data_IF_048821725021
#
_entry.id   IF_048821725021
#
_cell.length_a   1.000
_cell.length_b   1.000
_cell.length_c   1.000
_cell.angle_alpha   90.00
_cell.angle_beta   90.00
_cell.angle_gamma   90.00
#
_symmetry.space_group_name_H-M   'P 1'
#
loop_
_entity.id
_entity.type
_entity.pdbx_description
1 polymer ?
#
# COMPACT_ATOMS: atom_id res chain seq x y z
N UNK A 1 30.91 45.97 -4.90
CA UNK A 1 30.27 45.31 -4.55
C UNK A 1 28.63 44.68 -4.62
N UNK A 2 28.04 45.41 -5.89
CA UNK A 2 26.76 44.96 -5.87
C UNK A 2 26.41 43.58 -7.13
N UNK A 3 27.79 43.33 -7.97
CA UNK A 3 27.21 41.99 -8.63
C UNK A 3 27.06 41.26 -7.62
N UNK A 4 27.51 40.58 -6.53
CA UNK A 4 27.07 39.22 -5.79
C UNK A 4 25.76 39.06 -5.08
N UNK A 5 25.12 40.52 -5.01
CA UNK A 5 23.73 40.40 -4.51
C UNK A 5 22.98 40.17 -5.59
N UNK A 6 22.91 40.36 -6.62
CA UNK A 6 22.03 40.03 -8.15
C UNK A 6 22.10 38.27 -8.23
N UNK A 7 23.68 37.88 -8.05
CA UNK A 7 24.06 36.62 -8.64
C UNK A 7 23.43 35.99 -7.32
N UNK A 8 23.62 35.87 -6.04
CA UNK A 8 22.78 34.88 -5.31
C UNK A 8 21.29 34.91 -5.37
N UNK A 9 20.21 36.01 -5.12
CA UNK A 9 19.19 35.71 -5.53
C UNK A 9 19.25 35.20 -6.92
N UNK A 10 19.73 35.25 -7.85
CA UNK A 10 19.60 34.61 -9.36
C UNK A 10 19.61 32.98 -9.08
N UNK A 11 20.60 32.70 -8.30
CA UNK A 11 21.04 31.33 -8.05
C UNK A 11 19.77 31.13 -7.36
N UNK A 12 19.31 31.39 -6.26
CA UNK A 12 18.15 30.96 -5.41
C UNK A 12 17.41 30.98 -6.38
N UNK A 13 16.66 31.30 -7.14
CA UNK A 13 15.36 31.06 -7.79
C UNK A 13 15.33 30.36 -8.94
N UNK A 14 17.00 30.09 -9.37
CA UNK A 14 16.85 28.88 -10.49
C UNK A 14 17.14 27.71 -9.74
N UNK A 15 17.58 27.34 -8.05
CA UNK A 15 17.44 26.34 -7.24
C UNK A 15 15.75 26.23 -6.51
N UNK A 16 14.82 26.72 -6.40
CA UNK A 16 14.10 26.95 -5.75
C UNK A 16 12.87 26.80 -7.14
N UNK A 17 13.50 26.60 -8.69
CA UNK A 17 12.33 25.84 -9.78
C UNK A 17 13.01 24.96 -9.76
N UNK A 18 14.16 24.47 -9.43
CA UNK A 18 14.62 23.02 -9.72
C UNK A 18 14.21 22.55 -8.72
N UNK A 19 13.76 22.72 -7.06
CA UNK A 19 13.18 22.14 -6.45
C UNK A 19 11.89 21.71 -6.28
N UNK A 20 11.00 22.94 -6.89
CA UNK A 20 9.48 22.64 -7.61
C UNK A 20 9.37 21.46 -8.27
N UNK A 21 10.69 21.42 -9.37
CA UNK A 21 9.82 19.95 -10.46
C UNK A 21 10.25 18.64 -9.96
N UNK A 22 11.40 18.63 -9.11
CA UNK A 22 11.79 17.82 -8.31
C UNK A 22 10.34 17.13 -6.92
N UNK A 23 9.97 17.73 -6.74
CA UNK A 23 8.98 17.84 -5.45
C UNK A 23 7.89 17.51 -6.42
N UNK A 24 7.85 17.63 -7.28
CA UNK A 24 6.61 17.73 -8.16
C UNK A 24 6.86 15.91 -9.12
N UNK A 25 8.19 15.77 -9.46
CA UNK A 25 8.29 13.98 -9.84
C UNK A 25 8.44 13.18 -8.39
N UNK A 26 8.60 14.08 -7.59
CA UNK A 26 8.77 12.82 -6.27
C UNK A 26 6.69 12.54 -5.95
N UNK A 27 6.68 13.38 -5.61
CA UNK A 27 5.07 13.45 -5.96
C UNK A 27 4.62 12.20 -6.55
N UNK A 28 4.24 12.20 -7.99
CA UNK A 28 4.56 11.69 -8.83
C UNK A 28 4.81 9.68 -8.95
N UNK A 29 5.85 9.96 -8.64
CA UNK A 29 6.69 9.05 -8.11
C UNK A 29 5.68 8.14 -7.07
N UNK A 30 5.52 8.74 -6.46
CA UNK A 30 4.36 8.32 -5.00
C UNK A 30 3.29 8.23 -5.41
N UNK A 31 2.60 8.49 -5.96
CA UNK A 31 1.72 8.21 -6.78
C UNK A 31 1.61 6.78 -7.58
N UNK A 32 2.39 6.72 -8.34
CA UNK A 32 2.28 5.65 -8.89
C UNK A 32 3.03 3.88 -8.07
N UNK A 33 3.67 4.75 -6.94
CA UNK A 33 4.04 3.53 -5.87
C UNK A 33 2.69 3.22 -5.46
N UNK A 34 1.85 3.95 -5.00
CA UNK A 34 0.49 3.98 -4.40
C UNK A 34 -0.64 3.29 -5.27
N UNK A 35 -0.50 3.55 -6.54
CA UNK A 35 -1.42 3.00 -7.43
C UNK A 35 -0.62 1.15 -7.71
N UNK A 36 0.42 1.30 -7.84
CA UNK A 36 1.03 -0.20 -7.64
C UNK A 36 0.79 -1.34 -7.11
N UNK A 37 1.10 -0.49 -5.54
CA UNK A 37 0.35 -1.08 -4.60
C UNK A 37 -0.80 -1.49 -4.31
N UNK A 38 -1.85 -0.80 -4.77
CA UNK A 38 -3.01 -0.60 -4.60
C UNK A 38 -3.78 -1.71 -5.69
N UNK A 39 -3.34 -2.05 -6.83
CA UNK A 39 -3.18 -2.69 -8.20
C UNK A 39 -2.96 -4.61 -7.32
N UNK A 40 -1.97 -4.86 -6.69
CA UNK A 40 -1.03 -5.72 -6.06
C UNK A 40 -1.91 -6.35 -5.01
N UNK A 41 -2.68 -5.77 -3.92
CA UNK A 41 -3.74 -5.61 -3.22
C UNK A 41 -5.08 -6.23 -3.28
N UNK A 42 -5.77 -5.10 -4.72
CA UNK A 42 -6.79 -6.16 -5.07
C UNK A 42 -6.76 -7.18 -5.84
N UNK A 43 -5.63 -7.45 -6.72
CA UNK A 43 -5.33 -9.31 -7.33
C UNK A 43 -5.28 -9.89 -6.16
N UNK A 44 -4.90 -9.54 -5.04
CA UNK A 44 -4.48 -10.47 -3.83
C UNK A 44 -6.14 -10.80 -3.28
N UNK A 45 -7.10 -9.86 -2.96
CA UNK A 45 -8.17 -9.81 -2.21
C UNK A 45 -9.04 -10.32 -3.23
N UNK A 46 -9.13 -10.44 -4.77
CA UNK A 46 -9.84 -11.29 -5.87
C UNK A 46 -9.48 -12.66 -5.47
N UNK A 47 -8.10 -13.02 -5.15
CA UNK A 47 -7.51 -14.34 -4.68
C UNK A 47 -8.43 -14.98 -3.88
N UNK A 48 -8.46 -14.40 -2.64
CA UNK A 48 -9.11 -14.92 -1.49
C UNK A 48 -10.25 -15.06 -1.62
N UNK A 49 -11.13 -13.84 -1.90
CA UNK A 49 -12.37 -14.31 -2.71
C UNK A 49 -12.79 -15.72 -2.86
N UNK A 50 -12.21 -16.00 -4.15
CA UNK A 50 -11.79 -17.10 -5.12
C UNK A 50 -11.99 -18.16 -4.47
N UNK A 51 -10.62 -18.10 -3.29
CA UNK A 51 -10.15 -19.61 -2.28
C UNK A 51 -11.31 -19.44 -1.50
N UNK A 52 -12.22 -18.55 -0.54
CA UNK A 52 -13.15 -18.55 0.30
C UNK A 52 -14.43 -19.13 -0.62
N UNK A 53 -14.80 -18.60 -1.42
CA UNK A 53 -15.63 -19.22 -2.67
C UNK A 53 -16.00 -20.61 -2.42
N UNK A 54 -14.69 -21.37 -2.77
CA UNK A 54 -14.59 -22.62 -2.69
C UNK A 54 -14.52 -23.39 -1.58
N UNK A 55 -14.21 -22.34 -0.47
CA UNK A 55 -14.56 -22.87 1.22
C UNK A 55 -15.84 -23.33 1.31
N UNK A 56 -16.70 -21.86 1.07
CA UNK A 56 -18.12 -22.22 1.20
C UNK A 56 -18.76 -22.90 0.31
N UNK A 57 -18.47 -23.51 -1.02
CA UNK A 57 -19.22 -24.36 -1.78
C UNK A 57 -18.48 -25.46 -1.26
N UNK A 58 -17.56 -26.14 -0.68
CA UNK A 58 -17.34 -27.29 -0.01
C UNK A 58 -18.48 -27.54 1.43
N UNK A 59 -18.45 -26.31 1.94
CA UNK A 59 -19.11 -26.42 3.44
C UNK A 59 -20.70 -26.60 3.19
N UNK A 60 -21.15 -25.66 1.76
CA UNK A 60 -22.51 -26.25 1.63
C UNK A 60 -22.76 -27.46 0.80
N UNK A 61 -22.02 -28.26 0.24
CA UNK A 61 -22.02 -29.38 -0.38
C UNK A 61 -22.00 -30.69 0.93
N UNK A 62 -21.50 -30.03 1.99
CA UNK A 62 -21.06 -31.26 3.21
C UNK A 62 -22.19 -31.10 4.41
N UNK A 63 -23.15 -30.03 3.60
CA UNK A 63 -24.09 -29.70 4.79
C UNK A 63 -25.24 -30.35 3.92
N UNK A 64 -25.53 -30.25 2.67
CA UNK A 64 -26.49 -30.52 1.44
C UNK A 64 -26.16 -32.55 1.94
N UNK A 65 -25.57 -32.67 1.55
CA UNK A 65 -25.08 -34.64 1.95
C UNK A 65 -24.93 -34.96 3.78
N UNK A 66 -25.12 -33.99 4.20
CA UNK A 66 -25.53 -35.01 5.67
C UNK A 66 -26.83 -35.16 6.06
N UNK A 67 -26.17 -36.71 6.64
CA UNK A 67 -27.46 -37.77 6.78
C UNK A 67 -28.21 -37.46 7.88
N UNK A 68 -28.19 -36.43 8.86
CA UNK A 68 -28.12 -36.22 10.06
C UNK A 68 -28.32 -34.50 10.33
N UNK A 69 -29.75 -33.99 11.05
CA UNK A 69 -29.00 -32.73 11.51
C UNK A 69 -27.87 -32.28 12.74
N UNK A 70 -27.28 -33.63 13.26
CA UNK A 70 -25.87 -33.10 14.05
C UNK A 70 -24.80 -33.01 13.02
N UNK A 71 -24.67 -34.21 11.77
CA UNK A 71 -23.51 -33.62 10.71
C UNK A 71 -23.44 -32.56 9.85
N UNK A 72 -24.82 -31.84 9.84
CA UNK A 72 -24.91 -30.42 8.98
C UNK A 72 -24.98 -29.78 9.79
N UNK A 73 -24.82 -29.44 11.04
CA UNK A 73 -24.38 -28.54 12.25
C UNK A 73 -22.87 -28.66 12.25
N UNK A 74 -22.67 -29.83 12.55
CA UNK A 74 -20.62 -29.90 12.39
C UNK A 74 -20.09 -29.15 11.12
N UNK A 75 -20.61 -29.28 9.71
CA UNK A 75 -20.21 -28.75 8.45
C UNK A 75 -20.33 -27.68 8.69
N UNK A 76 -21.00 -26.60 9.07
CA UNK A 76 -21.26 -25.14 9.62
C UNK A 76 -20.62 -24.63 10.22
N UNK A 77 -20.44 -25.52 11.44
CA UNK A 77 -19.56 -25.31 12.58
C UNK A 77 -18.05 -24.87 12.01
N UNK A 78 -17.63 -26.17 11.29
CA UNK A 78 -16.42 -26.05 10.71
C UNK A 78 -15.59 -25.04 9.49
N UNK A 79 -16.74 -24.81 9.15
CA UNK A 79 -16.87 -23.48 8.32
C UNK A 79 -16.65 -22.02 8.74
N UNK A 80 -17.55 -21.94 10.17
CA UNK A 80 -17.41 -20.57 10.35
C UNK A 80 -16.18 -20.71 11.34
N UNK A 81 -15.45 -22.05 12.03
CA UNK A 81 -14.03 -21.86 12.76
C UNK A 81 -13.04 -21.24 11.79
N UNK A 82 -13.19 -22.06 10.50
CA UNK A 82 -12.08 -22.11 9.43
C UNK A 82 -12.27 -20.37 9.29
N UNK A 83 -13.31 -19.94 8.59
CA UNK A 83 -13.33 -18.40 8.12
C UNK A 83 -12.99 -17.76 9.18
N UNK A 84 -13.34 -17.71 10.17
CA UNK A 84 -12.34 -16.61 11.34
C UNK A 84 -11.42 -16.85 11.14
N UNK A 85 -10.53 -18.09 11.48
CA UNK A 85 -9.44 -17.86 11.68
C UNK A 85 -8.59 -17.66 10.14
N UNK A 86 -8.97 -18.15 8.91
CA UNK A 86 -8.67 -16.96 7.83
C UNK A 86 -8.64 -15.63 7.30
N UNK A 87 -9.79 -15.23 7.91
CA UNK A 87 -10.42 -13.16 7.66
C UNK A 87 -9.08 -12.96 8.92
N UNK A 88 -8.77 -13.50 9.81
CA UNK A 88 -8.13 -13.08 10.82
C UNK A 88 -6.55 -13.06 10.24
N UNK A 89 -6.30 -13.89 9.59
CA UNK A 89 -4.52 -14.27 8.85
C UNK A 89 -4.85 -13.02 7.94
N UNK A 90 -5.69 -13.03 6.89
CA UNK A 90 -5.84 -12.64 5.52
C UNK A 90 -6.33 -10.93 6.17
N UNK A 91 -6.62 -10.32 7.39
CA UNK A 91 -6.62 -8.90 8.19
C UNK A 91 -5.12 -8.59 8.16
N UNK A 92 -4.67 -9.00 9.15
CA UNK A 92 -2.95 -9.06 9.41
C UNK A 92 -2.08 -8.70 7.80
N UNK A 93 -2.25 -9.78 6.92
CA UNK A 93 -1.50 -9.55 5.59
C UNK A 93 -1.94 -8.77 4.89
N UNK A 94 -3.03 -7.84 5.18
CA UNK A 94 -3.32 -6.59 4.24
C UNK A 94 -2.95 -5.44 5.27
N UNK A 95 -3.10 -5.44 6.58
CA UNK A 95 -2.25 -4.53 7.78
C UNK A 95 -0.71 -4.16 6.99
N UNK A 96 -0.11 -5.26 7.13
CA UNK A 96 1.13 -5.76 6.57
C UNK A 96 1.70 -4.71 5.41
N UNK A 97 0.65 -5.60 4.16
CA UNK A 97 0.85 -4.42 2.90
C UNK A 97 0.14 -3.24 2.81
N UNK A 98 -0.41 -2.72 3.46
CA UNK A 98 -1.22 -1.26 3.62
C UNK A 98 0.48 -0.57 4.18
N UNK A 99 0.70 -0.99 5.29
CA UNK A 99 1.90 -0.61 5.89
C UNK A 99 3.14 -0.11 4.92
N UNK A 100 3.72 -1.45 4.06
CA UNK A 100 4.20 -1.41 3.09
C UNK A 100 4.05 -0.50 1.81
N UNK A 101 3.04 -0.17 1.53
CA UNK A 101 2.72 0.68 0.64
C UNK A 101 2.78 1.91 1.23
N UNK A 102 2.31 2.00 2.58
CA UNK A 102 2.61 3.54 3.11
C UNK A 102 3.97 3.96 3.13
N UNK A 103 4.97 3.08 3.03
CA UNK A 103 6.34 3.24 3.23
C UNK A 103 6.55 3.95 2.16
N UNK A 104 6.53 2.60 0.81
CA UNK A 104 7.04 2.85 -0.83
C UNK A 104 6.55 3.96 -1.22
N UNK A 105 5.26 4.82 -0.26
CA UNK A 105 4.58 5.67 -1.33
C UNK A 105 5.57 6.79 -0.91
N UNK A 106 5.75 7.34 0.37
CA UNK A 106 6.73 8.40 0.92
C UNK A 106 8.47 8.50 0.86
N UNK A 107 9.03 7.00 0.82
CA UNK A 107 10.17 7.04 0.07
C UNK A 107 10.28 8.08 -0.44
N UNK A 108 10.17 8.20 -2.24
CA UNK A 108 10.17 9.34 -2.54
C UNK A 108 10.37 10.83 -2.20
N UNK A 109 9.30 10.70 -1.74
CA UNK A 109 9.28 12.59 -1.06
C UNK A 109 10.57 12.46 -0.20
N UNK A 110 10.34 11.74 1.12
CA UNK A 110 11.43 11.72 1.43
C UNK A 110 12.73 11.68 1.30
N UNK A 111 12.98 11.03 -0.03
CA UNK A 111 14.56 11.07 -0.19
C UNK A 111 14.50 12.79 -1.04
N UNK A 112 13.69 13.31 -1.67
CA UNK A 112 13.99 14.32 -2.60
C UNK A 112 14.41 15.52 -1.43
N UNK A 113 13.22 15.60 -0.32
CA UNK A 113 13.16 16.45 0.72
C UNK A 113 14.34 16.44 1.08
N UNK A 114 15.27 15.58 1.80
CA UNK A 114 16.55 15.55 2.62
C UNK A 114 17.80 15.69 1.69
N UNK A 115 17.62 14.92 0.19
CA UNK A 115 18.46 16.02 -0.67
C UNK A 115 18.29 17.51 -1.11
N UNK A 116 17.24 17.76 -1.08
CA UNK A 116 17.28 19.15 -1.36
C UNK A 116 17.75 20.24 0.46
N UNK A 117 17.41 19.43 1.23
CA UNK A 117 17.79 20.00 2.39
C UNK A 117 19.75 20.08 2.34
N UNK A 118 19.93 18.69 1.88
CA UNK A 118 21.25 18.76 1.81
C UNK A 118 22.07 19.47 1.14
N UNK A 119 21.20 20.33 -0.09
CA UNK A 119 21.82 21.06 -0.97
C UNK A 119 21.73 23.12 -0.35
N UNK A 120 20.46 23.07 0.02
CA UNK A 120 20.30 23.74 0.64
C UNK A 120 21.32 24.44 1.78
N UNK A 121 22.11 23.71 2.73
CA UNK A 121 22.74 23.44 3.62
C UNK A 121 24.20 23.98 2.81
N UNK A 122 24.36 23.87 1.81
CA UNK A 122 25.97 24.04 0.97
C UNK A 122 25.70 25.17 0.54
N UNK A 123 24.96 25.51 0.15
CA UNK A 123 24.35 27.13 -0.66
C UNK A 123 24.20 28.28 0.36
N UNK A 124 23.53 27.93 1.47
CA UNK A 124 24.15 29.26 2.35
C UNK A 124 25.31 29.03 3.07
#
# INVERSE_FOLDING_TARGET
MAQGLTSAKGQDFKELSLMSSEKTEAVSASADALAASAGAIGQRLGRVAMDEGAHALRAAAAVTQARTPAKAAEAQFSYAMGWWSRAAAQAMTLNGELLKAQTEALAPIHKTATANAKRLRKTR
#
